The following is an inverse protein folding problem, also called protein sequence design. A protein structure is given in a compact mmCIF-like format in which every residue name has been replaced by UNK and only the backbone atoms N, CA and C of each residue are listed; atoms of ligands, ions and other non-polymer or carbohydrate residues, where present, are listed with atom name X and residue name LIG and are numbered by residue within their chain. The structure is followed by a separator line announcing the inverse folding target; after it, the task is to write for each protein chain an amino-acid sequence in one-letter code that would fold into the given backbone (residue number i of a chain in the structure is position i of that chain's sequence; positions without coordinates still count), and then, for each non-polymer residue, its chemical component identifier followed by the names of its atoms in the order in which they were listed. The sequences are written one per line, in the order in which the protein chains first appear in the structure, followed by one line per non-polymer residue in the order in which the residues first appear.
data_IF_525204115949
#
_entry.id   IF_525204115949
#
_cell.length_a   1.000
_cell.length_b   1.000
_cell.length_c   1.000
_cell.angle_alpha   90.00
_cell.angle_beta   90.00
_cell.angle_gamma   90.00
#
_symmetry.space_group_name_H-M   'P 1'
#
loop_
_entity.id
_entity.type
_entity.pdbx_description
1 polymer ?
#
# COMPACT_ATOMS: atom_id res chain seq x y z
N UNK A 1 16.04 -22.90 13.55
CA UNK A 1 15.58 -21.27 13.21
C UNK A 1 15.33 -21.06 11.81
N UNK A 2 14.00 -20.38 11.17
CA UNK A 2 14.21 -20.15 9.74
C UNK A 2 14.29 -18.37 10.23
N UNK A 3 14.89 -18.04 9.01
CA UNK A 3 15.05 -16.45 8.91
C UNK A 3 14.33 -16.03 7.52
N UNK A 4 13.81 -14.81 7.67
CA UNK A 4 13.71 -14.53 6.42
C UNK A 4 14.09 -12.56 6.73
N UNK A 5 14.44 -11.78 5.34
CA UNK A 5 14.76 -10.62 5.67
C UNK A 5 13.44 -10.17 4.90
N UNK A 6 12.86 -8.95 5.34
CA UNK A 6 11.34 -8.35 5.11
C UNK A 6 12.01 -7.06 5.03
N UNK A 7 12.06 -6.35 3.87
CA UNK A 7 11.69 -4.70 3.37
C UNK A 7 10.70 -4.17 3.62
N UNK A 8 10.50 -3.12 3.59
CA UNK A 8 8.70 -2.09 3.83
C UNK A 8 8.60 -2.34 4.84
N UNK A 9 8.99 -2.46 6.12
CA UNK A 9 7.85 -3.46 6.97
C UNK A 9 7.49 -2.05 8.14
N UNK A 10 8.52 -0.51 7.74
CA UNK A 10 7.55 0.28 8.62
C UNK A 10 6.66 0.97 7.37
N UNK A 11 6.51 0.46 6.09
CA UNK A 11 5.06 0.90 5.56
C UNK A 11 3.67 0.37 5.78
N UNK A 12 3.12 0.54 4.52
CA UNK A 12 1.71 0.21 4.85
C UNK A 12 1.63 -1.37 4.94
N UNK A 13 1.72 -1.87 3.81
CA UNK A 13 1.96 -3.48 3.44
C UNK A 13 2.80 -4.17 4.38
N UNK A 14 3.77 -3.22 4.30
CA UNK A 14 5.18 -4.83 4.70
C UNK A 14 4.79 -4.94 6.21
N UNK A 15 4.19 -3.44 6.67
CA UNK A 15 4.09 -3.61 8.56
C UNK A 15 3.15 -4.60 8.29
N UNK A 16 1.61 -4.58 7.62
CA UNK A 16 0.67 -5.35 7.92
C UNK A 16 1.01 -6.89 7.91
N UNK A 17 1.72 -7.47 6.76
CA UNK A 17 2.14 -8.59 6.99
C UNK A 17 3.43 -9.10 7.76
N UNK A 18 4.05 -7.98 8.59
CA UNK A 18 4.58 -8.35 9.94
C UNK A 18 4.03 -8.57 11.22
N UNK A 19 3.10 -7.52 10.99
CA UNK A 19 1.95 -7.89 12.00
C UNK A 19 1.26 -9.35 12.26
N UNK A 20 0.72 -9.77 11.13
CA UNK A 20 -0.07 -11.03 11.30
C UNK A 20 0.85 -12.09 10.90
N UNK A 21 2.59 -12.14 10.26
CA UNK A 21 3.19 -13.11 10.51
C UNK A 21 3.36 -13.74 11.68
N UNK A 22 3.59 -12.50 12.58
CA UNK A 22 4.35 -12.76 14.00
C UNK A 22 3.28 -13.23 14.86
N UNK A 23 1.91 -12.71 14.62
CA UNK A 23 0.76 -12.45 15.44
C UNK A 23 0.20 -14.26 14.65
N UNK A 24 0.73 -15.11 13.99
CA UNK A 24 0.16 -16.30 13.25
C UNK A 24 -0.04 -17.52 13.98
N UNK A 25 -0.66 -18.48 14.47
CA UNK A 25 -0.82 -19.65 15.25
C UNK A 25 0.53 -20.93 14.79
N UNK A 26 0.52 -20.83 13.65
CA UNK A 26 1.42 -21.58 12.28
C UNK A 26 2.42 -22.09 13.27
N UNK A 27 2.73 -23.20 13.59
CA UNK A 27 4.37 -23.72 13.79
C UNK A 27 5.34 -23.52 13.12
N UNK A 28 5.27 -23.34 11.70
CA UNK A 28 6.38 -22.75 11.07
C UNK A 28 6.32 -20.92 10.84
N UNK A 29 5.92 -20.41 11.64
CA UNK A 29 5.33 -19.14 11.74
C UNK A 29 6.00 -18.59 13.12
N UNK A 30 5.67 -19.35 13.87
CA UNK A 30 5.87 -19.02 15.48
C UNK A 30 7.63 -19.56 15.52
N UNK A 31 8.35 -20.34 15.24
CA UNK A 31 10.25 -19.83 15.15
C UNK A 31 10.61 -19.07 14.37
N UNK A 32 9.72 -18.31 13.20
CA UNK A 32 10.12 -17.71 12.64
C UNK A 32 10.91 -16.12 13.33
N UNK A 33 12.62 -16.08 12.77
CA UNK A 33 13.30 -14.49 13.04
C UNK A 33 13.11 -13.55 11.38
N UNK A 34 13.02 -12.44 11.81
CA UNK A 34 12.83 -11.69 10.78
C UNK A 34 14.10 -9.96 10.79
N UNK A 35 14.51 -10.51 9.62
CA UNK A 35 15.64 -8.89 9.72
C UNK A 35 14.54 -8.32 8.91
N UNK A 36 14.59 -7.15 9.70
CA UNK A 36 13.41 -5.40 8.99
C UNK A 36 14.94 -4.54 8.15
N UNK A 37 14.06 -4.68 7.55
CA UNK A 37 15.29 -2.83 6.46
C UNK A 37 14.78 -2.18 6.96
N UNK A 38 15.31 -1.17 8.04
CA UNK A 38 14.85 0.00 8.52
C UNK A 38 15.63 1.36 7.71
N UNK A 39 14.71 2.76 7.49
CA UNK A 39 15.23 4.31 7.16
C UNK A 39 15.96 4.87 8.32
N UNK A 40 15.29 4.56 9.16
CA UNK A 40 15.79 5.55 10.20
C UNK A 40 15.65 4.92 11.54
N UNK A 41 16.60 4.84 12.69
CA UNK A 41 17.13 4.57 14.10
C UNK A 41 16.46 4.77 14.58
N UNK A 42 15.31 5.29 14.92
CA UNK A 42 14.11 5.78 15.92
C UNK A 42 13.19 4.44 15.64
N UNK A 43 12.95 4.11 13.96
CA UNK A 43 12.11 2.56 14.47
C UNK A 43 12.46 1.61 14.61
N UNK A 44 13.77 1.14 15.03
CA UNK A 44 14.46 -0.16 15.47
C UNK A 44 13.85 0.01 16.85
N UNK A 45 14.04 0.98 17.96
CA UNK A 45 13.39 0.98 18.97
C UNK A 45 12.20 0.55 19.31
N UNK A 46 10.76 0.97 18.20
CA UNK A 46 9.25 0.42 18.55
C UNK A 46 9.72 -0.88 17.91
N UNK A 47 10.31 -1.09 16.90
CA UNK A 47 10.22 -2.67 16.29
C UNK A 47 10.84 -3.61 17.86
N UNK A 48 11.68 -3.64 18.47
CA UNK A 48 12.19 -4.51 19.78
C UNK A 48 11.29 -4.54 20.98
N UNK A 49 10.51 -2.69 21.05
CA UNK A 49 9.74 -2.87 21.97
C UNK A 49 8.33 -4.05 22.05
N UNK A 50 7.90 -4.03 20.47
CA UNK A 50 7.07 -4.54 20.30
C UNK A 50 6.98 -6.34 19.69
N UNK A 51 8.09 -6.61 18.87
CA UNK A 51 8.32 -7.57 18.92
C UNK A 51 9.64 -8.92 19.39
N UNK A 52 9.87 -7.89 20.57
CA UNK A 52 11.04 -8.33 21.00
C UNK A 52 12.19 -9.23 20.08
N UNK A 53 12.80 -9.85 20.30
CA UNK A 53 13.64 -11.29 20.04
C UNK A 53 13.88 -11.94 18.70
N UNK A 54 12.46 -11.82 18.27
CA UNK A 54 11.58 -12.13 16.88
C UNK A 54 11.91 -11.32 15.80
N UNK A 55 12.80 -9.92 15.92
CA UNK A 55 12.72 -8.81 14.95
C UNK A 55 14.23 -7.94 15.49
N UNK A 56 15.30 -8.46 14.28
CA UNK A 56 16.37 -7.99 14.09
C UNK A 56 16.24 -6.71 13.02
N UNK A 57 17.09 -5.55 12.95
CA UNK A 57 16.73 -4.23 12.21
C UNK A 57 18.04 -4.53 11.83
N UNK A 58 18.27 -3.68 10.57
CA UNK A 58 19.24 -3.30 9.63
C UNK A 58 18.58 -1.85 9.01
N UNK A 59 19.59 -0.81 9.28
CA UNK A 59 19.41 0.41 8.22
C UNK A 59 20.05 0.23 7.17
N UNK A 60 19.26 0.81 6.08
CA UNK A 60 19.18 1.34 4.66
C UNK A 60 18.50 1.99 4.32
N UNK A 61 19.03 3.22 3.15
CA UNK A 61 18.03 4.20 3.01
C UNK A 61 17.76 4.30 1.23
N UNK A 62 17.95 3.29 0.55
CA UNK A 62 18.07 2.90 -0.82
C UNK A 62 17.28 2.63 -1.52
N UNK A 63 15.79 2.35 -1.07
CA UNK A 63 14.52 1.96 -1.87
C UNK A 63 13.55 3.16 -2.68
N UNK A 64 13.34 3.13 -3.15
CA UNK A 64 12.11 3.83 -3.74
C UNK A 64 11.34 2.64 -4.55
N UNK A 65 10.14 2.55 -4.58
CA UNK A 65 9.06 1.20 -4.73
C UNK A 65 7.62 1.86 -5.75
N UNK A 66 7.21 1.64 -6.43
CA UNK A 66 6.22 1.46 -7.26
C UNK A 66 5.60 0.03 -7.04
N UNK A 67 3.78 0.25 -6.57
CA UNK A 67 2.66 -0.79 -5.99
C UNK A 67 1.79 -0.19 -6.60
N UNK A 68 0.81 -1.49 -6.21
CA UNK A 68 -0.47 -1.43 -6.86
C UNK A 68 -1.15 -0.04 -5.49
N UNK A 69 -2.49 0.09 -5.56
CA UNK A 69 -3.28 0.91 -5.20
C UNK A 69 -4.05 -0.05 -3.77
N UNK A 70 -3.11 0.15 -2.85
CA UNK A 70 -3.88 -0.65 -1.19
C UNK A 70 -4.55 0.19 -0.62
N UNK A 71 -5.77 -0.34 -0.05
CA UNK A 71 -7.11 0.30 0.73
C UNK A 71 -7.40 -0.42 1.95
N UNK A 72 -7.67 0.18 2.89
CA UNK A 72 -8.63 -0.06 4.36
C UNK A 72 -7.90 0.04 5.48
N UNK A 73 -7.58 -0.34 6.29
CA UNK A 73 -6.91 -0.19 7.84
C UNK A 73 -6.31 -1.13 7.62
N UNK A 74 -5.00 -1.11 8.02
CA UNK A 74 -3.51 -2.08 7.99
C UNK A 74 -3.44 -2.21 9.65
N UNK A 75 -2.99 -3.56 10.02
CA UNK A 75 -2.49 -3.79 11.12
C UNK A 75 -1.15 -3.23 11.74
N UNK A 76 -0.45 -3.17 10.63
CA UNK A 76 1.08 -2.54 11.42
C UNK A 76 1.59 -1.56 12.31
N UNK A 77 2.36 -1.43 12.63
CA UNK A 77 3.42 -0.70 13.57
C UNK A 77 3.22 0.87 13.61
N UNK A 78 3.77 1.10 12.05
CA UNK A 78 3.78 2.55 12.01
C UNK A 78 2.50 3.26 11.00
N UNK A 79 2.90 2.67 9.66
CA UNK A 79 1.98 3.24 8.84
C UNK A 79 0.58 2.32 8.63
N UNK A 80 -0.41 2.53 8.75
CA UNK A 80 -2.31 2.17 9.04
C UNK A 80 -2.77 2.37 7.73
N UNK A 81 -2.45 3.19 7.08
CA UNK A 81 -3.35 4.21 6.40
C UNK A 81 -2.73 4.06 4.63
N UNK A 82 -2.92 3.58 3.56
CA UNK A 82 -3.10 4.43 2.28
C UNK A 82 -2.99 5.55 1.78
N UNK A 83 -2.51 6.09 0.68
CA UNK A 83 -2.39 7.76 0.28
C UNK A 83 -3.22 7.76 -0.69
N UNK A 84 -3.64 6.76 -1.70
CA UNK A 84 -4.35 7.18 -2.99
C UNK A 84 -5.82 7.68 -2.67
N UNK A 85 -6.63 6.66 -1.60
CA UNK A 85 -7.75 7.57 -1.37
C UNK A 85 -8.40 8.49 -0.46
N UNK A 86 -6.86 8.85 0.68
CA UNK A 86 -7.45 9.60 0.99
C UNK A 86 -7.33 11.54 0.52
N UNK A 87 -6.09 11.07 -0.39
CA UNK A 87 -5.76 12.55 -1.35
C UNK A 87 -6.83 12.43 -1.89
N UNK A 88 -7.47 11.85 -2.99
CA UNK A 88 -8.44 12.08 -3.40
C UNK A 88 -10.10 12.65 -2.97
N UNK A 89 -10.15 12.35 -1.68
CA UNK A 89 -11.32 12.63 -0.83
C UNK A 89 -10.99 14.18 -0.38
N UNK A 90 -9.68 14.18 -0.06
CA UNK A 90 -8.91 15.52 0.09
C UNK A 90 -9.37 16.50 -0.85
N UNK A 91 -8.93 16.29 -2.21
CA UNK A 91 -8.93 16.90 -3.42
C UNK A 91 -10.57 17.21 -3.43
N UNK A 92 -11.46 15.95 -3.56
CA UNK A 92 -13.10 16.23 -3.69
C UNK A 92 -13.51 17.35 -2.69
N UNK A 93 -13.08 16.96 -1.48
CA UNK A 93 -13.38 18.11 -0.64
C UNK A 93 -12.75 19.56 -0.56
N UNK A 94 -12.13 19.96 -1.04
CA UNK A 94 -11.65 20.75 -1.40
C UNK A 94 -11.79 21.62 -2.44
N UNK A 95 -12.65 20.99 -3.82
CA UNK A 95 -12.84 21.14 -4.83
C UNK A 95 -14.19 21.03 -5.36
N UNK A 96 -14.70 20.44 -4.82
CA UNK A 96 -16.15 20.12 -4.82
C UNK A 96 -16.59 19.46 -5.91
N UNK A 97 -15.36 18.78 -6.95
CA UNK A 97 -15.39 18.10 -8.22
C UNK A 97 -13.90 17.08 -7.81
N UNK A 98 -14.21 15.81 -8.59
CA UNK A 98 -13.40 14.65 -8.12
C UNK A 98 -12.94 15.23 -9.94
N UNK A 99 -11.54 14.12 -9.85
CA UNK A 99 -10.56 14.37 -10.91
C UNK A 99 -10.34 13.01 -11.83
N UNK A 100 -10.23 13.08 -12.95
CA UNK A 100 -9.58 12.10 -14.39
C UNK A 100 -8.14 12.66 -15.19
N UNK A 101 -7.63 12.06 -15.40
CA UNK A 101 -6.70 12.30 -16.20
C UNK A 101 -7.24 11.74 -17.43
N UNK A 102 -7.56 11.23 -17.89
CA UNK A 102 -8.07 10.44 -19.04
C UNK A 102 -9.22 9.31 -19.06
N UNK A 103 -10.00 8.74 -20.08
CA UNK A 103 -10.74 7.68 -19.66
C UNK A 103 -10.31 6.33 -19.30
N UNK A 104 -8.91 6.21 -19.21
CA UNK A 104 -8.21 4.89 -18.77
C UNK A 104 -7.13 4.68 -18.03
N UNK A 105 -6.63 5.78 -17.48
CA UNK A 105 -6.01 6.06 -16.41
C UNK A 105 -6.96 5.18 -15.21
N UNK A 106 -5.84 4.19 -14.78
CA UNK A 106 -6.45 3.18 -13.60
C UNK A 106 -5.66 2.94 -12.75
N UNK A 107 -5.88 1.90 -11.62
CA UNK A 107 -5.21 1.81 -10.67
C UNK A 107 -5.73 -0.11 -10.75
N UNK A 108 -4.69 -1.29 -10.25
CA UNK A 108 -5.08 -2.32 -9.91
C UNK A 108 -4.87 -1.75 -8.35
N UNK A 109 -6.20 -3.11 -7.94
CA UNK A 109 -6.37 -2.69 -6.18
C UNK A 109 -6.17 -3.75 -5.12
N UNK A 110 -5.65 -3.90 -4.15
CA UNK A 110 -6.05 -4.56 -3.45
C UNK A 110 -6.66 -4.48 -1.63
N UNK A 111 -7.10 -5.36 -0.84
CA UNK A 111 -6.93 -4.79 0.06
C UNK A 111 -5.99 -5.31 1.57
N UNK A 112 -5.43 -4.44 2.07
CA UNK A 112 -4.16 -4.62 2.71
C UNK A 112 -4.58 -6.26 3.71
N UNK A 113 -5.53 -6.03 4.35
CA UNK A 113 -5.67 -7.46 5.10
C UNK A 113 -5.40 -8.86 4.56
N UNK A 114 -5.81 -8.69 3.25
CA UNK A 114 -6.26 -9.72 2.31
C UNK A 114 -5.05 -10.35 1.52
N UNK A 115 -4.32 -9.46 1.17
CA UNK A 115 -2.59 -9.43 0.52
C UNK A 115 -1.94 -9.91 1.38
N UNK A 116 -2.02 -9.45 2.36
CA UNK A 116 -0.78 -9.55 4.30
C UNK A 116 -1.39 -11.16 4.19
N UNK A 117 -2.62 -11.37 4.17
CA UNK A 117 -2.55 -13.33 4.19
C UNK A 117 -2.44 -13.99 3.25
N UNK A 118 -2.20 -13.68 2.44
CA UNK A 118 -2.11 -14.37 0.96
C UNK A 118 -0.35 -14.34 1.11
N UNK A 119 0.29 -13.81 1.42
CA UNK A 119 2.00 -13.52 1.83
C UNK A 119 2.48 -14.69 2.76
N UNK A 120 1.44 -14.90 4.14
CA UNK A 120 1.65 -16.04 4.81
C UNK A 120 1.98 -17.78 4.63
N UNK A 121 0.98 -18.27 3.54
CA UNK A 121 0.67 -19.61 3.42
C UNK A 121 2.36 -19.24 2.43
N UNK A 122 2.78 -18.10 1.52
CA UNK A 122 3.44 -18.20 0.34
C UNK A 122 5.16 -18.11 1.27
N UNK A 123 5.19 -17.63 2.16
CA UNK A 123 6.06 -17.39 3.36
C UNK A 123 6.55 -18.69 3.87
N UNK A 124 5.11 -19.34 4.29
CA UNK A 124 5.28 -21.14 4.82
C UNK A 124 5.90 -21.68 3.43
N UNK A 125 5.08 -21.83 2.53
CA UNK A 125 5.81 -22.46 1.82
C UNK A 125 7.56 -22.23 0.82
N UNK A 126 8.18 -21.07 1.25
CA UNK A 126 9.49 -21.06 1.26
C UNK A 126 10.01 -21.38 2.17
N UNK A 127 9.73 -21.72 3.46
CA UNK A 127 10.28 -21.87 5.06
C UNK A 127 10.41 -24.18 4.75
N UNK A 128 9.38 -24.09 4.49
CA UNK A 128 8.55 -25.65 4.21
C UNK A 128 9.52 -26.49 3.11
N UNK A 129 9.70 -25.87 2.59
CA UNK A 129 10.64 -26.35 1.23
C UNK A 129 11.71 -26.91 1.57
N UNK A 130 12.35 -28.12 1.00
CA UNK A 130 13.34 -29.01 1.43
C UNK A 130 14.94 -27.61 0.83
N UNK A 131 14.67 -27.36 -0.14
CA UNK A 131 15.44 -26.87 -1.53
C UNK A 131 15.53 -25.19 -0.81
N UNK A 132 14.70 -24.59 0.46
CA UNK A 132 15.05 -23.55 0.70
C UNK A 132 15.58 -22.33 -0.01
N UNK A 133 14.81 -21.63 -0.69
CA UNK A 133 14.84 -20.09 -1.52
C UNK A 133 14.41 -19.06 -2.20
N UNK A 134 14.41 -18.55 -3.09
CA UNK A 134 13.54 -18.19 -3.58
C UNK A 134 13.98 -18.21 -5.05
N UNK A 135 14.90 -18.79 -5.33
CA UNK A 135 15.83 -19.19 -6.83
C UNK A 135 14.33 -20.37 -7.56
N UNK A 136 13.63 -21.40 -6.88
CA UNK A 136 13.03 -21.57 -7.29
C UNK A 136 10.98 -21.31 -7.26
N UNK A 137 11.09 -20.02 -6.76
CA UNK A 137 9.98 -19.38 -6.80
C UNK A 137 9.86 -18.70 -8.13
N UNK A 138 8.68 -19.05 -9.56
CA UNK A 138 8.91 -18.14 -10.19
C UNK A 138 8.86 -16.71 -10.33
N UNK A 139 9.37 -15.48 -11.02
CA UNK A 139 9.77 -14.47 -10.80
C UNK A 139 8.92 -13.65 -11.95
N UNK A 140 8.49 -12.31 -11.53
CA UNK A 140 7.87 -11.50 -12.94
C UNK A 140 6.65 -12.30 -13.65
N UNK A 141 6.62 -11.93 -15.04
CA UNK A 141 5.43 -13.12 -15.53
C UNK A 141 5.29 -13.94 -15.48
N UNK A 142 6.25 -14.77 -14.94
CA UNK A 142 5.96 -16.25 -14.70
C UNK A 142 5.33 -17.00 -13.14
N UNK A 143 5.58 -15.70 -12.57
CA UNK A 143 5.88 -15.43 -11.37
C UNK A 143 4.92 -14.46 -10.16
N UNK A 144 4.77 -15.02 -8.57
CA UNK A 144 4.52 -14.00 -7.82
C UNK A 144 4.63 -12.11 -8.15
N UNK A 145 3.17 -12.26 -8.88
CA UNK A 145 3.19 -10.41 -9.38
C UNK A 145 2.09 -10.06 -7.87
N UNK A 146 3.10 -8.77 -7.64
CA UNK A 146 1.64 -8.39 -6.40
C UNK A 146 -0.02 -8.81 -6.76
N UNK A 147 -0.29 -10.00 -5.57
CA UNK A 147 -1.60 -10.05 -5.56
C UNK A 147 -2.84 -9.11 -5.69
N UNK A 148 -3.07 -8.98 -6.71
CA UNK A 148 -4.31 -7.66 -7.04
C UNK A 148 -5.85 -8.23 -7.10
N UNK A 149 -6.96 -7.78 -6.53
CA UNK A 149 -8.62 -8.44 -6.81
C UNK A 149 -8.73 -7.63 -8.15
N UNK A 150 -8.57 -6.63 -8.37
CA UNK A 150 -9.42 -5.49 -9.72
C UNK A 150 -8.53 -4.77 -9.73
N UNK A 151 -8.90 -3.88 -10.95
CA UNK A 151 -8.64 -3.06 -11.12
C UNK A 151 -10.17 -1.89 -11.37
N UNK A 152 -9.83 -0.25 -11.35
CA UNK A 152 -10.33 0.71 -10.96
C UNK A 152 -9.65 2.05 -11.82
N UNK A 153 -10.74 2.44 -12.72
CA UNK A 153 -10.26 3.78 -13.10
C UNK A 153 -10.15 4.81 -11.85
N UNK A 154 -9.13 5.81 -12.53
CA UNK A 154 -9.27 6.75 -11.29
C UNK A 154 -10.33 7.46 -11.21
N UNK A 155 -11.08 7.72 -12.85
CA UNK A 155 -12.89 8.27 -12.68
C UNK A 155 -12.86 7.37 -11.43
N UNK A 156 -13.86 6.02 -11.78
CA UNK A 156 -14.23 5.40 -10.52
C UNK A 156 -14.00 6.16 -9.67
N UNK A 157 -12.71 5.93 -8.55
CA UNK A 157 -12.63 5.93 -7.94
C UNK A 157 -13.00 7.78 -7.28
N UNK A 158 -13.00 8.53 -7.91
CA UNK A 158 -12.87 9.63 -7.59
C UNK A 158 -14.32 10.35 -7.74
N UNK A 159 -15.24 9.36 -8.44
CA UNK A 159 -16.97 9.20 -8.73
C UNK A 159 -17.24 8.75 -7.28
N UNK A 160 -16.65 7.91 -6.64
CA UNK A 160 -17.33 7.27 -5.37
C UNK A 160 -16.82 8.46 -4.21
N UNK A 161 -15.71 8.98 -4.32
CA UNK A 161 -15.14 10.15 -3.10
C UNK A 161 -16.27 11.05 -3.56
N UNK A 162 -16.83 11.96 -4.28
CA UNK A 162 -17.41 12.49 -4.86
C UNK A 162 -19.22 12.30 -3.91
N UNK A 163 -20.08 11.58 -4.58
CA UNK A 163 -20.75 11.31 -3.56
C UNK A 163 -20.69 11.03 -2.36
N UNK A 164 -19.92 10.06 -1.97
CA UNK A 164 -19.25 10.46 -0.22
C UNK A 164 -19.30 11.76 0.45
N UNK A 165 -18.72 12.19 -0.15
CA UNK A 165 -18.41 13.87 -0.03
C UNK A 165 -19.56 14.42 0.19
N UNK A 166 -20.05 14.65 -0.92
CA UNK A 166 -21.73 14.97 -1.15
C UNK A 166 -22.46 14.88 0.10
N UNK A 167 -22.90 12.97 0.02
CA UNK A 167 -23.45 12.32 0.89
C UNK A 167 -23.39 12.93 2.37
N UNK A 168 -22.27 13.17 3.02
CA UNK A 168 -21.52 13.11 4.22
C UNK A 168 -21.92 14.97 4.56
N UNK A 169 -22.15 15.44 3.16
CA UNK A 169 -22.09 16.94 3.74
C UNK A 169 -20.59 17.81 4.05
N UNK A 170 -19.78 17.62 4.03
CA UNK A 170 -18.50 17.53 3.90
C UNK A 170 -17.75 19.05 3.08
N UNK A 171 -18.22 19.10 1.97
CA UNK A 171 -18.03 20.10 1.02
C UNK A 171 -16.72 21.52 1.42
N UNK A 172 -15.77 21.50 1.45
CA UNK A 172 -15.44 23.06 1.64
C UNK A 172 -15.55 23.87 0.82
N UNK A 173 -15.35 23.77 -0.65
CA UNK A 173 -15.64 25.03 -1.97
C UNK A 173 -17.03 25.38 -1.52
N UNK A 174 -16.91 27.03 -1.64
CA UNK A 174 -18.43 27.19 -1.60
C UNK A 174 -18.91 27.50 -3.00
N UNK A 175 -18.35 27.85 -4.16
CA UNK A 175 -18.54 27.40 -5.24
C UNK A 175 -18.77 25.73 -5.70
N UNK A 176 -19.56 25.37 -5.03
CA UNK A 176 -19.38 24.07 -5.32
C UNK A 176 -21.53 23.89 -6.27
N UNK A 177 -20.95 23.66 -7.41
CA UNK A 177 -21.93 23.44 -8.42
C UNK A 177 -22.90 22.07 -7.92
N UNK A 178 -23.77 21.85 -7.60
CA UNK A 178 -24.63 20.71 -7.16
C UNK A 178 -24.64 19.21 -7.53
N UNK A 179 -23.82 19.80 -8.64
CA UNK A 179 -23.35 18.43 -9.52
C UNK A 179 -22.17 17.66 -9.32
N UNK A 180 -22.81 15.78 -9.02
CA UNK A 180 -21.83 15.14 -8.46
C UNK A 180 -20.82 14.85 -9.96
N UNK A 181 -20.06 15.81 -10.32
CA UNK A 181 -18.86 15.30 -11.07
C UNK A 181 -17.75 15.16 -10.67
N UNK A 182 -17.20 14.43 -12.00
CA UNK A 182 -15.24 14.15 -12.11
C UNK A 182 -14.95 15.05 -13.40
N UNK A 183 -14.52 16.01 -13.42
CA UNK A 183 -13.52 16.46 -13.97
C UNK A 183 -12.70 15.96 -15.21
N UNK A 184 -12.19 16.02 -16.17
CA UNK A 184 -11.06 16.02 -16.93
C UNK A 184 -9.73 17.15 -16.85
N UNK A 185 -8.46 17.31 -15.93
CA UNK A 185 -7.70 17.64 -15.60
C UNK A 185 -6.11 17.49 -16.10
N UNK A 186 -5.79 18.32 -16.24
CA UNK A 186 -4.03 18.59 -16.89
C UNK A 186 -3.33 17.76 -15.54
N UNK A 187 -2.28 16.34 -16.22
CA UNK A 187 -1.66 15.84 -15.47
C UNK A 187 -0.45 16.39 -14.26
N UNK A 188 -0.31 17.89 -14.61
CA UNK A 188 0.40 18.93 -14.07
C UNK A 188 -0.33 19.23 -13.55
N UNK A 189 -0.94 19.95 -13.69
CA UNK A 189 -2.37 20.13 -11.53
C UNK A 189 -2.38 19.21 -10.92
N UNK A 190 -2.66 17.75 -11.18
CA UNK A 190 -2.56 17.20 -10.02
C UNK A 190 -1.25 17.27 -9.89
N UNK A 191 0.00 16.89 -10.43
CA UNK A 191 1.28 16.45 -10.14
C UNK A 191 1.51 17.23 -8.96
N UNK A 192 1.39 19.11 -9.58
CA UNK A 192 1.94 19.85 -8.54
C UNK A 192 0.81 20.10 -7.11
N UNK A 193 -0.38 20.02 -7.45
CA UNK A 193 -1.29 19.94 -5.94
C UNK A 193 -0.80 18.54 -5.02
N UNK A 194 -1.33 17.49 -5.54
CA UNK A 194 -1.26 16.16 -4.86
C UNK A 194 0.29 15.18 -4.74
N UNK A 195 1.10 15.57 -5.65
CA UNK A 195 2.54 14.32 -5.57
C UNK A 195 3.75 15.21 -6.30
N UNK A 196 3.24 16.70 -5.52
CA UNK A 196 4.73 17.42 -5.37
C UNK A 196 5.77 17.81 -6.78
N UNK A 197 4.55 17.95 -7.67
CA UNK A 197 5.46 18.33 -9.33
C UNK A 197 5.53 17.03 -9.82
N UNK A 198 5.73 16.04 -9.45
CA UNK A 198 6.33 14.77 -10.01
C UNK A 198 5.09 14.37 -11.05
N UNK A 199 5.13 14.38 -12.61
CA UNK A 199 4.01 14.04 -13.68
C UNK A 199 4.95 12.65 -13.80
N UNK A 200 6.38 12.25 -13.79
CA UNK A 200 6.74 11.04 -14.21
C UNK A 200 6.21 9.43 -13.31
N UNK A 201 5.23 10.00 -12.10
CA UNK A 201 5.02 8.55 -11.43
C UNK A 201 3.50 7.96 -12.10
N UNK A 202 3.24 8.50 -12.86
CA UNK A 202 1.82 7.89 -13.90
C UNK A 202 2.67 8.00 -15.21
N UNK A 203 3.04 6.88 -15.66
CA UNK A 203 3.53 6.61 -17.00
C UNK A 203 2.67 6.55 -17.97
N UNK A 204 2.21 7.63 -19.04
CA UNK A 204 1.26 7.50 -20.04
C UNK A 204 1.77 6.65 -20.91
N UNK A 205 0.62 5.45 -20.43
CA UNK A 205 0.85 4.21 -21.33
C UNK A 205 0.93 4.27 -22.68
#
# INVERSE_FOLDING_TARGET
MSKIFLIGATGYVGGTVLSQSLASTETSLKTLTVDILIRREHQAGRLRETYGERVETVLWAGLDDTVPCFFGEGTGLFNRQALVIPLVLRYVVQHGYGFKLNDQANFDWVYVVDLADYYIPLIRKILERPDRGVGHIPLGKKGILFPTVGRALVAEINQQAVETAFDADILLCEDTTQQREVRCVPIQEIADELIVGRCDIAPRG
#
